data_IF_774519802316
#
_entry.id   IF_774519802316
#
_cell.length_a   1.000
_cell.length_b   1.000
_cell.length_c   1.000
_cell.angle_alpha   90.00
_cell.angle_beta   90.00
_cell.angle_gamma   90.00
#
_symmetry.space_group_name_H-M   'P 1'
#
loop_
_entity.id
_entity.type
_entity.pdbx_description
1 polymer ?
#
# COMPACT_ATOMS: atom_id res chain seq x y z
N UNK A 1 6.11 8.07 -17.27
CA UNK A 1 5.70 8.68 -18.97
C UNK A 1 6.28 9.45 -20.00
N UNK A 2 6.83 10.22 -19.20
CA UNK A 2 8.45 10.29 -20.73
C UNK A 2 9.32 9.28 -21.57
N UNK A 3 9.64 8.68 -20.76
CA UNK A 3 10.23 7.57 -21.41
C UNK A 3 9.61 6.15 -21.71
N UNK A 4 8.09 6.30 -22.45
CA UNK A 4 7.35 5.86 -22.81
C UNK A 4 6.92 6.43 -24.11
N UNK A 5 6.78 7.70 -24.13
CA UNK A 5 6.39 8.69 -25.29
C UNK A 5 7.71 8.77 -25.82
N UNK A 6 8.75 8.79 -25.42
CA UNK A 6 10.06 8.82 -26.37
C UNK A 6 9.86 7.61 -27.02
N UNK A 7 10.24 6.38 -26.41
CA UNK A 7 10.03 5.10 -26.80
C UNK A 7 9.74 4.70 -28.05
N UNK A 8 7.84 5.39 -27.97
CA UNK A 8 6.47 5.29 -28.83
C UNK A 8 6.92 6.20 -30.16
N UNK A 9 7.57 7.19 -29.83
CA UNK A 9 8.22 8.17 -31.21
C UNK A 9 9.24 8.04 -31.95
N UNK A 10 10.22 7.14 -31.17
CA UNK A 10 11.33 6.66 -31.84
C UNK A 10 10.88 5.28 -32.74
N UNK A 11 9.81 4.45 -32.23
CA UNK A 11 9.23 3.27 -32.94
C UNK A 11 8.28 3.99 -34.01
N UNK A 12 7.81 5.63 -34.19
CA UNK A 12 6.88 5.85 -34.82
C UNK A 12 4.95 4.99 -34.71
N UNK A 13 5.37 4.86 -33.60
CA UNK A 13 3.78 4.28 -33.08
C UNK A 13 2.94 5.60 -32.15
N UNK A 14 3.84 6.07 -31.95
CA UNK A 14 3.14 7.90 -31.46
C UNK A 14 1.98 8.65 -32.36
N UNK A 15 0.62 8.24 -32.17
CA UNK A 15 -0.41 8.90 -33.06
C UNK A 15 -1.69 9.56 -31.58
N UNK A 16 -2.08 10.59 -32.06
CA UNK A 16 -3.26 10.97 -31.42
C UNK A 16 -4.05 10.01 -31.12
N UNK A 17 -4.62 9.08 -31.89
CA UNK A 17 -5.16 8.11 -31.16
C UNK A 17 -4.78 7.41 -30.20
N UNK A 18 -3.78 7.12 -30.03
CA UNK A 18 -2.92 5.79 -29.22
C UNK A 18 -2.81 6.78 -28.15
N UNK A 19 -2.61 8.18 -27.95
CA UNK A 19 -2.19 8.49 -26.88
C UNK A 19 -3.83 8.64 -26.53
N UNK A 20 -4.92 9.09 -27.29
CA UNK A 20 -6.29 9.30 -26.53
C UNK A 20 -6.66 8.29 -25.20
N UNK A 21 -6.85 6.83 -26.65
CA UNK A 21 -6.77 5.73 -25.93
C UNK A 21 -5.84 5.27 -24.41
N UNK A 22 -5.22 5.08 -24.56
CA UNK A 22 -4.04 5.73 -23.10
C UNK A 22 -4.46 6.43 -22.18
N UNK A 23 -4.87 7.80 -22.48
CA UNK A 23 -5.84 8.58 -21.66
C UNK A 23 -6.95 8.16 -21.27
N UNK A 24 -7.99 7.72 -22.31
CA UNK A 24 -9.36 7.17 -21.64
C UNK A 24 -9.00 6.02 -20.78
N UNK A 25 -8.08 4.99 -20.99
CA UNK A 25 -7.82 3.86 -20.14
C UNK A 25 -7.15 4.31 -18.58
N UNK A 26 -7.04 5.53 -18.94
CA UNK A 26 -5.86 5.50 -17.52
C UNK A 26 -7.16 6.21 -16.39
N UNK A 27 -8.22 7.22 -17.53
CA UNK A 27 -8.92 7.87 -16.26
C UNK A 27 -9.95 7.09 -16.90
N UNK A 28 -10.35 5.78 -16.94
CA UNK A 28 -11.22 4.94 -16.41
C UNK A 28 -10.98 4.46 -15.37
N UNK A 29 -9.87 3.56 -15.10
CA UNK A 29 -9.26 3.25 -13.71
C UNK A 29 -8.92 4.18 -13.09
N UNK A 30 -8.42 5.31 -13.29
CA UNK A 30 -8.86 6.65 -11.98
C UNK A 30 -10.58 6.62 -11.80
N UNK A 31 -11.33 7.17 -12.51
CA UNK A 31 -12.54 6.83 -12.05
C UNK A 31 -13.48 5.65 -11.13
N UNK A 32 -12.65 4.69 -11.31
CA UNK A 32 -13.04 3.36 -10.72
C UNK A 32 -12.81 4.03 -9.34
N UNK A 33 -11.31 4.34 -8.80
CA UNK A 33 -10.54 5.00 -7.65
C UNK A 33 -11.59 5.97 -7.36
N UNK A 34 -11.77 6.88 -7.96
CA UNK A 34 -12.66 8.00 -7.51
C UNK A 34 -13.78 7.80 -6.99
N UNK A 35 -14.41 6.76 -7.14
CA UNK A 35 -15.00 6.69 -6.75
C UNK A 35 -15.59 5.53 -5.25
N UNK A 36 -14.56 4.50 -5.20
CA UNK A 36 -13.90 4.48 -4.01
C UNK A 36 -13.62 5.31 -2.48
N UNK A 37 -12.77 6.37 -3.49
CA UNK A 37 -12.77 7.53 -2.84
C UNK A 37 -13.53 7.87 -1.88
N UNK A 38 -14.91 8.00 -2.47
CA UNK A 38 -16.31 8.83 -2.67
C UNK A 38 -16.51 8.40 -1.13
N UNK A 39 -17.19 6.99 -2.00
CA UNK A 39 -17.57 5.92 -0.72
C UNK A 39 -16.96 5.79 0.88
N UNK A 40 -15.56 5.80 0.62
CA UNK A 40 -14.54 5.78 1.77
C UNK A 40 -14.84 7.43 2.71
N UNK A 41 -15.14 8.58 2.32
CA UNK A 41 -15.33 9.77 2.54
C UNK A 41 -16.29 10.01 3.41
N UNK A 42 -17.64 9.44 2.72
CA UNK A 42 -18.37 9.19 2.88
C UNK A 42 -18.74 8.31 4.49
N UNK A 43 -18.06 6.97 4.42
CA UNK A 43 -17.96 6.17 5.66
C UNK A 43 -17.26 7.04 6.45
N UNK A 44 -16.15 7.53 6.05
CA UNK A 44 -14.90 8.19 7.68
C UNK A 44 -15.64 9.31 7.75
N UNK A 45 -16.62 10.14 7.18
CA UNK A 45 -17.48 10.92 8.11
C UNK A 45 -18.81 10.42 9.15
N UNK A 46 -19.09 9.52 8.75
CA UNK A 46 -20.38 8.87 9.28
C UNK A 46 -19.75 8.38 10.41
N UNK A 47 -18.68 7.72 10.32
CA UNK A 47 -18.40 6.42 11.51
C UNK A 47 -17.55 7.73 12.54
N UNK A 48 -17.13 8.41 12.13
CA UNK A 48 -16.69 10.01 13.19
C UNK A 48 -17.59 10.18 13.51
N UNK A 49 -18.74 10.42 13.27
CA UNK A 49 -20.00 11.23 13.95
C UNK A 49 -20.54 10.55 14.43
N UNK A 50 -20.83 9.34 14.41
CA UNK A 50 -21.57 8.24 15.10
C UNK A 50 -20.77 7.87 16.49
N UNK A 51 -19.23 7.88 16.60
CA UNK A 51 -18.10 7.81 17.52
C UNK A 51 -17.74 6.94 17.56
N UNK A 52 -17.90 6.12 16.24
CA UNK A 52 -16.88 4.88 15.75
C UNK A 52 -15.39 5.26 16.61
N UNK A 53 -14.58 6.56 16.52
CA UNK A 53 -13.39 6.66 17.46
C UNK A 53 -13.39 6.59 18.54
N UNK A 54 -14.24 6.65 19.63
CA UNK A 54 -14.63 6.40 20.59
C UNK A 54 -14.94 5.11 21.29
N UNK A 55 -15.66 4.14 20.28
CA UNK A 55 -16.17 2.94 20.21
C UNK A 55 -14.57 1.95 20.57
N UNK A 56 -13.46 2.06 19.24
CA UNK A 56 -12.68 2.01 19.04
C UNK A 56 -11.49 2.01 19.84
N UNK A 57 -11.37 3.33 20.37
CA UNK A 57 -10.58 3.45 22.14
C UNK A 57 -10.96 3.06 23.06
N UNK A 58 -11.92 2.35 23.27
CA UNK A 58 -12.50 1.57 24.53
C UNK A 58 -12.33 0.34 24.36
N UNK A 59 -12.82 -0.38 22.92
CA UNK A 59 -11.71 -1.53 22.92
C UNK A 59 -10.96 -2.06 22.93
N UNK A 60 -9.58 -0.88 22.20
CA UNK A 60 -7.99 -1.11 22.35
C UNK A 60 -7.60 -0.80 23.88
N UNK A 61 -7.94 0.09 24.41
CA UNK A 61 -7.90 -0.06 25.98
C UNK A 61 -8.30 -0.65 26.70
N UNK A 62 -9.54 -1.55 26.57
CA UNK A 62 -9.85 -2.94 27.19
C UNK A 62 -9.07 -3.80 27.04
N UNK A 63 -8.53 -4.10 25.87
CA UNK A 63 -7.34 -4.88 25.53
C UNK A 63 -6.10 -4.66 25.43
N UNK A 64 -5.58 -5.30 26.76
CA UNK A 64 -4.46 -5.02 28.13
C UNK A 64 -3.11 -5.60 27.55
N UNK A 65 -2.79 -5.09 26.26
CA UNK A 65 -1.68 -5.78 25.08
C UNK A 65 -1.41 -4.43 24.48
N UNK A 66 0.12 -4.79 24.86
CA UNK A 66 1.09 -3.99 24.57
C UNK A 66 0.69 -3.01 23.35
N UNK A 67 0.57 -2.02 22.89
CA UNK A 67 0.29 -1.11 21.90
C UNK A 67 1.07 -1.44 20.08
N UNK A 68 2.32 -2.20 20.39
CA UNK A 68 3.01 -2.79 19.28
C UNK A 68 2.41 -3.94 19.03
N UNK A 69 1.78 -5.19 19.63
CA UNK A 69 1.03 -6.20 19.25
C UNK A 69 -0.68 -5.50 18.45
N UNK A 70 -1.23 -5.15 18.79
CA UNK A 70 -1.57 -3.66 18.35
C UNK A 70 -1.69 -3.84 16.51
N UNK A 71 -0.60 -3.06 16.56
CA UNK A 71 0.02 -2.76 14.96
C UNK A 71 1.06 -3.88 14.26
N UNK A 72 1.37 -5.01 14.89
CA UNK A 72 1.53 -6.39 14.16
C UNK A 72 0.42 -7.10 13.41
N UNK A 73 -0.88 -6.94 14.51
CA UNK A 73 -2.05 -7.56 14.06
C UNK A 73 -2.80 -6.55 13.02
N UNK A 74 -2.57 -5.62 12.52
CA UNK A 74 -2.62 -4.25 11.61
C UNK A 74 -1.94 -5.18 10.65
N UNK A 75 -0.79 -4.91 10.55
CA UNK A 75 -0.20 -5.19 9.65
C UNK A 75 -0.23 -6.79 9.03
N UNK A 76 -0.47 -7.94 9.77
CA UNK A 76 -0.92 -9.46 9.73
C UNK A 76 -2.60 -9.24 8.54
N UNK A 77 -3.54 -8.10 9.64
CA UNK A 77 -4.69 -7.83 8.03
C UNK A 77 -4.10 -7.62 7.01
N UNK A 78 -3.51 -6.21 7.09
CA UNK A 78 -2.64 -5.81 5.79
C UNK A 78 -1.76 -6.66 4.87
N UNK A 79 -1.29 -7.69 5.26
CA UNK A 79 -0.78 -8.24 4.76
C UNK A 79 -1.32 -9.42 3.76
N UNK A 80 -2.78 -10.07 4.65
CA UNK A 80 -3.66 -10.56 4.43
C UNK A 80 -4.59 -10.29 3.22
N UNK A 81 -5.02 -8.97 3.48
CA UNK A 81 -5.94 -7.99 2.49
C UNK A 81 -5.16 -7.76 1.37
N UNK A 82 -3.96 -7.31 1.29
CA UNK A 82 -3.14 -6.91 0.27
C UNK A 82 -3.17 -8.06 -0.79
N UNK A 83 -3.21 -9.38 -1.03
CA UNK A 83 -2.82 -10.62 -1.31
C UNK A 83 -4.27 -10.43 -2.23
N UNK A 84 -5.29 -10.13 -2.11
CA UNK A 84 -6.27 -9.99 -2.93
C UNK A 84 -7.12 -8.99 -3.25
N UNK A 85 -6.83 -7.76 -2.57
CA UNK A 85 -7.58 -6.39 -2.83
C UNK A 85 -6.14 -5.49 -3.28
N UNK A 86 -6.07 -4.62 -4.02
CA UNK A 86 -5.68 -3.21 -4.48
C UNK A 86 -4.84 -2.44 -3.13
N UNK A 87 -3.62 -2.28 -3.25
CA UNK A 87 -3.03 -1.28 -1.94
C UNK A 87 -4.45 0.09 -2.02
N UNK A 88 -4.61 0.82 -2.81
CA UNK A 88 -5.26 1.82 -3.11
C UNK A 88 -6.65 1.80 -2.41
N UNK A 89 -7.28 0.60 -2.79
CA UNK A 89 -8.82 0.08 -2.12
C UNK A 89 -8.87 -0.07 -0.82
N UNK A 90 -7.82 -0.71 -0.53
CA UNK A 90 -7.03 -1.13 0.85
C UNK A 90 -7.05 -0.07 2.40
N UNK A 91 -5.86 0.66 1.58
CA UNK A 91 -5.88 2.29 2.21
C UNK A 91 -7.00 3.27 2.58
N UNK A 92 -7.65 3.05 1.60
CA UNK A 92 -9.11 3.81 1.56
C UNK A 92 -9.95 3.49 2.48
N UNK A 93 -10.52 2.44 2.66
CA UNK A 93 -11.12 1.24 3.92
C UNK A 93 -10.68 1.54 4.99
N UNK A 94 -9.30 1.87 5.16
CA UNK A 94 -8.94 0.94 6.63
C UNK A 94 -8.25 2.47 7.36
N UNK A 95 -7.81 3.11 6.35
CA UNK A 95 -7.16 4.63 6.68
C UNK A 95 -8.40 5.42 8.02
N UNK A 96 -9.86 5.38 8.03
CA UNK A 96 -10.84 5.41 8.38
C UNK A 96 -10.86 5.32 9.96
N UNK A 97 -10.39 3.57 10.05
CA UNK A 97 -10.51 3.06 10.78
C UNK A 97 -9.07 2.67 12.04
N UNK A 98 -8.02 2.55 10.89
CA UNK A 98 -6.71 2.78 11.77
C UNK A 98 -5.95 4.18 12.06
N UNK A 99 -6.28 5.40 11.51
CA UNK A 99 -5.72 6.48 11.84
C UNK A 99 -6.10 6.99 13.61
N UNK A 100 -7.36 7.06 13.62
CA UNK A 100 -8.07 6.94 15.29
C UNK A 100 -6.90 6.28 16.15
N UNK A 101 -7.45 4.59 15.93
CA UNK A 101 -6.57 3.54 16.58
C UNK A 101 -4.87 4.40 17.21
N UNK A 102 -4.26 4.60 15.62
CA UNK A 102 -3.08 4.76 15.87
C UNK A 102 -2.61 6.65 16.48
N UNK A 103 -3.93 7.48 16.60
CA UNK A 103 -3.78 8.54 17.44
C UNK A 103 -3.65 8.22 18.71
N UNK A 104 -4.37 7.35 18.99
CA UNK A 104 -4.58 7.02 20.30
C UNK A 104 -3.85 6.39 21.28
N UNK A 105 -3.08 5.43 20.62
CA UNK A 105 -1.59 4.65 21.18
C UNK A 105 -0.33 5.71 21.25
N UNK A 106 -0.50 7.37 20.31
CA UNK A 106 0.40 7.74 20.48
C UNK A 106 1.33 7.35 19.30
N UNK A 107 1.08 6.78 18.59
CA UNK A 107 1.93 6.42 17.56
C UNK A 107 2.10 7.19 16.05
N UNK A 108 3.41 7.83 15.61
CA UNK A 108 3.19 8.59 14.40
C UNK A 108 2.87 8.21 13.44
N UNK A 109 2.19 8.69 12.91
CA UNK A 109 1.24 8.43 11.20
C UNK A 109 2.04 8.12 10.24
N UNK A 110 3.05 9.34 10.48
CA UNK A 110 4.23 8.94 9.20
C UNK A 110 5.17 7.46 9.46
N UNK A 111 5.71 6.97 10.77
CA UNK A 111 6.04 5.95 10.97
C UNK A 111 5.40 4.75 10.30
N UNK A 112 3.61 4.63 10.97
CA UNK A 112 2.93 4.04 10.25
C UNK A 112 2.99 3.85 8.53
N UNK A 113 2.85 4.66 7.91
CA UNK A 113 2.58 4.73 6.73
C UNK A 113 4.22 4.42 6.05
N UNK A 114 4.58 4.28 6.87
CA UNK A 114 6.13 3.38 5.57
C UNK A 114 5.91 2.33 6.30
N UNK A 115 5.87 1.80 7.65
CA UNK A 115 5.94 0.20 7.50
C UNK A 115 4.22 -0.67 6.73
N UNK A 116 3.39 0.42 6.73
CA UNK A 116 2.36 -0.41 5.93
C UNK A 116 2.48 -0.01 4.39
N UNK A 117 3.52 0.70 3.94
CA UNK A 117 4.30 0.88 2.95
C UNK A 117 5.65 -0.72 2.37
N UNK A 118 5.64 -0.45 2.91
CA UNK A 118 6.89 -1.79 2.96
C UNK A 118 5.74 -2.94 3.12
N UNK A 119 4.89 -3.57 3.84
CA UNK A 119 3.91 -4.26 4.31
C UNK A 119 3.28 -4.62 2.84
N UNK A 120 2.83 -3.19 2.37
CA UNK A 120 2.06 -3.64 0.86
C UNK A 120 2.84 -3.69 0.02
N UNK A 121 4.08 -3.43 -0.37
CA UNK A 121 4.47 -3.77 -1.29
C UNK A 121 4.92 -5.40 -1.43
N UNK A 122 5.28 -6.13 0.03
CA UNK A 122 5.33 -7.11 0.33
C UNK A 122 4.27 -7.94 -0.02
N UNK A 123 2.91 -7.64 0.20
CA UNK A 123 1.61 -8.23 -0.32
C UNK A 123 1.77 -8.01 -1.81
N UNK A 124 2.28 -7.10 -2.49
CA UNK A 124 2.68 -7.49 -4.13
C UNK A 124 3.44 -7.95 -4.98
N UNK A 125 4.21 -8.85 -3.76
CA UNK A 125 5.54 -9.43 -4.17
C UNK A 125 4.96 -11.22 -3.81
N UNK A 126 4.36 -11.60 -3.63
CA UNK A 126 3.75 -12.68 -2.22
C UNK A 126 2.60 -13.52 -3.62
N UNK A 127 3.06 -14.70 -3.53
CA UNK A 127 1.50 -15.34 -4.84
C UNK A 127 0.62 -15.26 -3.22
N UNK A 128 -0.49 -14.44 -3.81
CA UNK A 128 -1.67 -15.46 -4.85
C UNK A 128 -1.95 -14.48 -5.86
N UNK A 129 -1.64 -13.65 -6.10
CA UNK A 129 -2.25 -12.64 -7.06
C UNK A 129 -1.34 -11.69 -7.49
N UNK A 130 0.05 -11.82 -6.94
CA UNK A 130 1.43 -11.15 -7.14
C UNK A 130 1.13 -10.32 -8.60
N UNK A 131 0.50 -9.00 -8.69
CA UNK A 131 0.59 -8.30 -9.44
C UNK A 131 1.74 -7.32 -10.28
N UNK A 132 2.63 -7.55 -9.78
CA UNK A 132 4.10 -7.09 -10.11
C UNK A 132 4.56 -8.40 -10.70
N UNK A 133 4.73 -9.68 -10.51
CA UNK A 133 5.08 -10.84 -10.92
C UNK A 133 4.30 -10.87 -12.18
N UNK A 134 2.92 -10.42 -12.53
CA UNK A 134 2.30 -10.82 -13.53
C UNK A 134 2.97 -9.83 -14.49
N UNK A 135 3.15 -8.44 -14.13
CA UNK A 135 3.86 -7.09 -14.99
C UNK A 135 5.14 -7.79 -15.80
N UNK A 136 5.95 -8.51 -14.82
CA UNK A 136 7.23 -9.32 -15.20
C UNK A 136 7.10 -9.97 -16.05
N UNK A 137 6.36 -11.06 -15.90
CA UNK A 137 5.69 -12.20 -17.24
C UNK A 137 5.91 -11.38 -18.51
N UNK A 138 4.97 -10.37 -18.47
CA UNK A 138 4.38 -9.47 -19.85
C UNK A 138 5.75 -9.09 -20.83
N UNK A 139 7.03 -9.12 -19.90
CA UNK A 139 8.07 -8.69 -20.08
C UNK A 139 9.24 -9.66 -20.51
N UNK A 140 8.69 -11.19 -19.58
CA UNK A 140 9.79 -11.79 -19.61
C UNK A 140 9.93 -12.86 -21.37
N UNK A 141 11.17 -13.34 -21.31
CA UNK A 141 11.23 -14.04 -22.52
C UNK A 141 10.33 -15.40 -22.45
N UNK A 142 10.19 -16.16 -23.81
CA UNK A 142 9.35 -16.98 -24.19
C UNK A 142 10.00 -18.06 -23.21
N UNK A 143 10.69 -18.69 -23.14
CA UNK A 143 11.16 -19.72 -21.89
C UNK A 143 10.71 -19.36 -20.48
N UNK A 144 10.79 -17.95 -19.87
CA UNK A 144 10.56 -17.68 -18.47
C UNK A 144 9.24 -18.28 -18.16
N UNK A 145 9.20 -19.22 -17.23
CA UNK A 145 7.55 -19.77 -16.92
C UNK A 145 7.43 -19.05 -15.39
N UNK A 146 5.92 -18.74 -14.86
CA UNK A 146 5.39 -18.37 -13.90
C UNK A 146 6.09 -19.44 -12.33
N UNK A 147 6.37 -20.03 -12.52
CA UNK A 147 6.67 -20.70 -11.44
C UNK A 147 8.43 -20.36 -11.48
N UNK A 148 8.65 -20.44 -12.48
CA UNK A 148 10.29 -19.16 -12.30
C UNK A 148 10.22 -18.26 -11.62
N UNK A 149 9.66 -17.02 -12.00
CA UNK A 149 9.14 -16.15 -11.12
C UNK A 149 9.22 -15.77 -9.96
N UNK A 150 7.93 -16.94 -9.71
CA UNK A 150 7.28 -17.09 -7.92
C UNK A 150 8.67 -17.91 -7.62
N UNK A 151 9.18 -18.84 -8.25
CA UNK A 151 10.69 -19.14 -7.34
C UNK A 151 11.60 -18.34 -6.84
N UNK A 152 11.81 -16.72 -7.92
CA UNK A 152 12.81 -16.08 -7.79
C UNK A 152 12.76 -15.04 -6.59
N UNK A 153 10.76 -14.90 -6.30
CA UNK A 153 10.50 -14.21 -5.11
C UNK A 153 10.47 -14.75 -3.74
N UNK A 154 10.86 -16.14 -3.77
CA UNK A 154 11.03 -16.64 -2.35
C UNK A 154 12.23 -15.86 -1.25
N UNK A 155 13.07 -15.86 -1.78
CA UNK A 155 14.38 -14.66 -1.09
C UNK A 155 14.17 -13.58 -0.46
N UNK A 156 13.23 -12.65 -1.46
CA UNK A 156 12.88 -11.34 -1.29
C UNK A 156 11.79 -10.94 0.00
N UNK A 157 11.21 -12.11 -0.01
CA UNK A 157 10.00 -11.82 1.06
C UNK A 157 10.07 -11.81 2.37
N UNK A 158 11.77 -12.51 2.95
CA UNK A 158 12.44 -13.01 4.39
C UNK A 158 12.55 -11.62 4.37
N UNK A 159 14.14 -11.12 2.91
CA UNK A 159 14.42 -9.60 3.08
C UNK A 159 13.35 -8.65 3.59
N UNK A 160 12.42 -8.37 3.00
CA UNK A 160 11.11 -7.05 3.59
C UNK A 160 10.78 -8.11 5.21
N UNK A 161 10.08 -9.04 5.18
CA UNK A 161 10.03 -8.84 6.62
C UNK A 161 11.16 -8.51 7.30
N UNK A 162 12.45 -9.16 7.50
CA UNK A 162 13.80 -8.33 8.35
C UNK A 162 13.61 -6.84 7.72
N UNK A 163 13.30 -5.95 6.93
CA UNK A 163 12.92 -4.27 6.52
C UNK A 163 11.88 -3.99 7.13
N UNK A 164 10.85 -4.76 7.55
CA UNK A 164 9.58 -4.39 8.41
C UNK A 164 9.89 -4.33 9.49
N UNK A 165 10.18 -5.09 10.15
CA UNK A 165 10.79 -5.67 11.79
C UNK A 165 12.25 -4.33 12.05
N UNK A 166 13.06 -4.03 11.29
CA UNK A 166 13.88 -3.13 11.35
C UNK A 166 13.14 -1.85 11.75
N UNK A 167 11.80 -1.10 10.87
CA UNK A 167 11.57 -0.22 10.44
C UNK A 167 10.71 -0.02 11.93
N UNK A 168 10.13 -1.43 12.26
CA UNK A 168 9.42 -1.52 13.47
C UNK A 168 9.91 -1.03 14.73
N UNK A 169 11.09 -1.86 15.07
CA UNK A 169 11.79 -1.44 16.00
C UNK A 169 12.78 -0.12 16.11
N UNK A 170 13.05 0.15 15.04
CA UNK A 170 14.00 1.31 14.95
C UNK A 170 13.31 2.29 13.80
N UNK A 171 12.57 3.10 14.45
CA UNK A 171 11.83 4.23 13.38
C UNK A 171 12.53 5.31 13.06
N UNK A 172 13.44 5.45 13.56
CA UNK A 172 14.54 6.77 12.79
C UNK A 172 15.41 7.03 11.35
N UNK A 173 15.21 5.10 11.49
CA UNK A 173 15.52 4.67 9.78
C UNK A 173 14.66 4.79 9.10
N UNK A 174 13.15 5.37 9.53
CA UNK A 174 12.32 5.94 8.41
C UNK A 174 12.03 7.40 8.47
N UNK A 175 11.89 7.77 10.08
CA UNK A 175 11.93 9.19 10.35
C UNK A 175 12.83 10.07 10.17
N UNK A 176 14.42 9.57 10.57
CA UNK A 176 15.50 10.79 10.26
C UNK A 176 15.52 11.61 8.88
N UNK A 177 15.40 11.05 8.13
CA UNK A 177 15.03 11.67 6.83
C UNK A 177 13.91 12.99 6.66
N UNK A 178 13.26 12.38 6.94
CA UNK A 178 11.92 13.68 7.18
C UNK A 178 12.25 14.53 8.07
N UNK A 179 12.58 14.29 9.04
CA UNK A 179 13.11 14.96 10.26
C UNK A 179 13.98 16.09 9.88
N UNK A 180 15.13 15.66 9.27
CA UNK A 180 16.39 16.87 8.54
C UNK A 180 16.14 17.98 7.31
N UNK A 181 15.06 17.03 6.38
CA UNK A 181 14.62 18.37 5.81
C UNK A 181 13.26 18.96 5.45
N UNK A 182 12.08 18.80 7.07
CA UNK A 182 11.22 19.45 7.02
C UNK A 182 10.64 19.41 9.07
N UNK A 183 11.90 19.13 9.58
CA UNK A 183 12.12 19.37 10.77
C UNK A 183 10.34 19.06 11.68
N UNK A 184 10.21 17.97 11.37
CA UNK A 184 8.53 17.45 11.83
C UNK A 184 9.09 17.48 13.89
N UNK A 185 9.95 17.44 14.22
CA UNK A 185 10.28 17.49 15.61
C UNK A 185 10.67 18.83 16.41
#
# INVERSE_FOLDING_TARGET
AGGAIICAAIHRKLNFKMLKEACYRTMAVNGMIMWILFGAFCFSSVFIKTGGSALVKEMVLGLEVAPIYVVLFMMLIYFAMGCFVDEITIVMITVPIFVPILNELGFSLLWFGVIWMINMQMAYLTPPFGFTLFYMKGVAPKGVTMGDIYRSIIPFIPLQWIALLLVMFYPQLALWLPDAVFKLM
#
